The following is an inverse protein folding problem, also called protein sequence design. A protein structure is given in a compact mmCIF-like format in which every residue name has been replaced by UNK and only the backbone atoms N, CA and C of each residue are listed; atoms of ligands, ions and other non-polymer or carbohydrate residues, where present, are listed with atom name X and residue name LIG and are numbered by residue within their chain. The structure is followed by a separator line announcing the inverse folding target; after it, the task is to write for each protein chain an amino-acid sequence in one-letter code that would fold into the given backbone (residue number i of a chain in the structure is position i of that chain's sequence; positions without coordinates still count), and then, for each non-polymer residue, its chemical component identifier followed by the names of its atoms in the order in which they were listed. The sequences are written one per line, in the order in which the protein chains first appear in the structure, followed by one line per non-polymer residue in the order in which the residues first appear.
data_IF_585348471043
#
_entry.id   IF_585348471043
#
_cell.length_a   1.000
_cell.length_b   1.000
_cell.length_c   1.000
_cell.angle_alpha   90.00
_cell.angle_beta   90.00
_cell.angle_gamma   90.00
#
_symmetry.space_group_name_H-M   'P 1'
#
loop_
_entity.id
_entity.type
_entity.pdbx_description
1 polymer ?
#
# COMPACT_ATOMS: atom_id res chain seq x y z
N UNK A 1 40.91 -28.63 -11.03
CA UNK A 1 41.06 -27.43 -10.23
C UNK A 1 39.84 -27.34 -9.38
N UNK A 2 39.65 -27.10 -7.88
CA UNK A 2 38.50 -26.73 -7.39
C UNK A 2 38.68 -25.74 -7.26
N UNK A 3 37.79 -25.05 -7.30
CA UNK A 3 37.53 -23.68 -6.85
C UNK A 3 37.84 -23.21 -5.04
N UNK A 4 38.77 -23.08 -4.69
CA UNK A 4 38.58 -22.41 -2.96
C UNK A 4 37.92 -21.30 -3.15
N UNK A 5 36.73 -21.87 -2.43
CA UNK A 5 36.04 -20.73 -2.08
C UNK A 5 36.65 -20.21 -0.62
N UNK A 6 36.99 -18.60 -0.86
CA UNK A 6 37.53 -17.79 -0.09
C UNK A 6 36.50 -17.35 1.03
N UNK A 7 36.01 -17.95 2.05
CA UNK A 7 35.39 -17.31 2.53
C UNK A 7 35.56 -16.11 3.18
N UNK A 8 34.71 -15.12 2.84
CA UNK A 8 35.35 -13.70 3.46
C UNK A 8 34.29 -13.57 4.79
N UNK A 9 35.27 -14.04 6.03
CA UNK A 9 34.45 -14.17 7.15
C UNK A 9 34.21 -12.25 8.18
N UNK A 10 34.41 -11.30 7.42
CA UNK A 10 34.16 -10.11 7.73
C UNK A 10 32.21 -9.91 7.56
N UNK A 11 31.77 -11.01 6.68
CA UNK A 11 30.27 -10.97 6.47
C UNK A 11 29.39 -11.70 7.56
N UNK A 12 29.36 -11.79 8.70
CA UNK A 12 28.87 -12.61 9.89
C UNK A 12 27.16 -11.68 9.95
N UNK A 13 26.80 -12.55 10.44
CA UNK A 13 25.73 -12.11 11.09
C UNK A 13 25.51 -11.45 12.34
N UNK A 14 25.53 -10.41 12.61
CA UNK A 14 25.81 -9.65 13.92
C UNK A 14 24.43 -9.92 14.52
N UNK A 15 25.08 -10.30 15.97
CA UNK A 15 23.88 -10.63 16.82
C UNK A 15 23.07 -9.31 17.60
N UNK A 16 23.68 -8.02 16.88
CA UNK A 16 23.10 -6.92 17.05
C UNK A 16 22.40 -6.37 15.80
N UNK A 17 21.19 -6.69 16.32
CA UNK A 17 19.53 -6.92 15.30
C UNK A 17 18.92 -5.66 15.33
N UNK A 18 19.00 -4.79 14.40
CA UNK A 18 18.60 -3.33 14.83
C UNK A 18 17.60 -3.48 13.11
N UNK A 19 16.31 -3.49 13.37
CA UNK A 19 15.47 -4.01 12.78
C UNK A 19 14.78 -2.71 11.54
N UNK A 20 15.31 -2.00 12.27
CA UNK A 20 14.56 -0.56 11.20
C UNK A 20 16.08 0.28 10.30
N UNK A 21 17.22 -0.43 10.96
CA UNK A 21 18.14 -0.12 9.55
C UNK A 21 18.51 -1.08 8.89
N UNK A 22 17.98 -2.27 9.09
CA UNK A 22 18.25 -3.66 8.11
C UNK A 22 17.16 -3.39 7.30
N UNK A 23 15.46 -2.81 7.48
CA UNK A 23 14.12 -2.55 6.81
C UNK A 23 14.48 -1.97 6.05
N UNK A 24 15.09 -0.62 6.27
CA UNK A 24 15.59 0.24 5.31
C UNK A 24 16.84 -0.06 4.17
N UNK A 25 17.71 -0.58 4.87
CA UNK A 25 18.26 -1.06 3.59
C UNK A 25 18.14 -2.27 2.86
N UNK A 26 17.47 -3.24 3.57
CA UNK A 26 16.29 -4.09 2.24
C UNK A 26 15.37 -3.53 1.48
N UNK A 27 14.73 -2.55 2.00
CA UNK A 27 14.18 -1.58 0.83
C UNK A 27 14.40 -1.18 -0.57
N UNK A 28 15.98 -0.32 0.04
CA UNK A 28 16.58 0.24 -0.68
C UNK A 28 16.89 -0.76 -1.77
N UNK A 29 17.37 -1.77 -1.29
CA UNK A 29 18.00 -3.02 -2.13
C UNK A 29 16.42 -3.41 -3.18
N UNK A 30 15.40 -3.51 -2.52
CA UNK A 30 14.30 -4.14 -3.43
C UNK A 30 14.26 -2.71 -4.66
N UNK A 31 14.15 -1.41 -4.21
CA UNK A 31 13.92 -0.27 -4.86
C UNK A 31 15.20 -0.20 -6.12
N UNK A 32 16.38 -0.53 -5.51
CA UNK A 32 17.30 0.18 -6.72
C UNK A 32 17.07 -1.13 -7.68
N UNK A 33 16.83 -2.56 -7.55
CA UNK A 33 16.56 -3.81 -8.21
C UNK A 33 15.96 -4.02 -8.53
N UNK A 34 14.91 -3.02 -8.97
CA UNK A 34 13.39 -2.85 -9.31
C UNK A 34 13.22 -4.67 -8.83
N UNK A 35 13.10 -5.38 -7.60
CA UNK A 35 12.89 -6.47 -7.69
C UNK A 35 11.19 -6.77 -7.96
N UNK A 36 10.23 -5.86 -7.47
CA UNK A 36 8.82 -5.70 -7.68
C UNK A 36 8.45 -6.35 -9.66
N UNK A 37 8.94 -5.11 -10.09
CA UNK A 37 8.69 -5.17 -11.59
C UNK A 37 9.50 -6.53 -12.12
N UNK A 38 10.72 -7.21 -11.66
CA UNK A 38 11.34 -8.19 -12.21
C UNK A 38 10.42 -9.35 -12.02
N UNK A 39 9.78 -9.41 -10.91
CA UNK A 39 8.68 -10.44 -10.07
C UNK A 39 7.89 -10.50 -10.53
N UNK A 40 6.91 -9.58 -11.03
CA UNK A 40 5.95 -9.09 -11.88
C UNK A 40 5.82 -9.61 -13.35
N UNK A 41 6.90 -9.17 -13.93
CA UNK A 41 7.45 -9.68 -15.67
C UNK A 41 7.83 -11.28 -15.52
N UNK A 42 8.62 -11.80 -14.50
CA UNK A 42 8.99 -13.02 -14.44
C UNK A 42 7.53 -14.32 -14.74
N UNK A 43 6.94 -13.72 -13.61
CA UNK A 43 5.39 -14.58 -13.29
C UNK A 43 4.72 -14.12 -14.58
N UNK A 44 4.46 -12.64 -14.64
CA UNK A 44 3.63 -13.17 -16.25
C UNK A 44 3.70 -14.20 -16.83
N UNK A 45 5.00 -14.48 -17.30
CA UNK A 45 5.68 -15.02 -18.52
C UNK A 45 5.59 -16.59 -17.84
N UNK A 46 5.98 -16.94 -16.56
CA UNK A 46 6.24 -18.11 -16.02
C UNK A 46 5.17 -19.04 -14.96
N UNK A 47 4.18 -18.14 -15.20
CA UNK A 47 3.18 -18.69 -14.22
C UNK A 47 2.59 -20.12 -14.35
N UNK A 48 2.17 -20.68 -13.18
CA UNK A 48 1.13 -22.03 -13.24
C UNK A 48 -0.16 -22.22 -13.47
N UNK A 49 -0.60 -20.60 -13.31
CA UNK A 49 -2.00 -19.88 -13.62
C UNK A 49 -2.12 -18.23 -12.52
N UNK A 50 -3.06 -18.50 -12.96
CA UNK A 50 -3.79 -16.57 -12.28
C UNK A 50 -4.14 -16.88 -10.74
N UNK A 51 -4.11 -16.29 -10.05
CA UNK A 51 -4.68 -15.89 -8.50
C UNK A 51 -5.01 -15.08 -8.41
N UNK A 52 -6.21 -13.69 -9.34
CA UNK A 52 -6.49 -12.19 -8.34
C UNK A 52 -6.92 -11.95 -7.01
N UNK A 53 -6.36 -10.95 -6.65
CA UNK A 53 -7.10 -10.57 -5.22
C UNK A 53 -7.28 -9.02 -5.19
N UNK A 54 -8.46 -8.22 -5.24
CA UNK A 54 -8.97 -7.37 -5.27
C UNK A 54 -8.96 -6.96 -3.40
N UNK A 55 -7.89 -5.64 -3.14
CA UNK A 55 -7.63 -5.14 -1.65
C UNK A 55 -9.32 -4.33 -1.52
N UNK A 56 -10.34 -4.80 -0.51
CA UNK A 56 -11.01 -3.53 -0.35
C UNK A 56 -10.61 -2.37 -0.07
N UNK A 57 -11.38 -1.40 -0.93
CA UNK A 57 -9.96 -0.23 -0.80
C UNK A 57 -10.49 0.80 0.05
N UNK A 58 -9.55 0.92 1.32
CA UNK A 58 -9.38 1.95 2.57
C UNK A 58 -9.91 3.21 2.11
N UNK A 59 -11.24 3.52 2.50
CA UNK A 59 -11.69 5.13 2.57
C UNK A 59 -10.62 6.52 3.11
N UNK A 60 -10.16 7.08 1.92
CA UNK A 60 -9.08 8.34 1.63
C UNK A 60 -9.11 9.36 2.89
N UNK A 61 -9.48 9.02 4.05
CA UNK A 61 -10.21 10.00 4.91
C UNK A 61 -9.30 10.56 6.24
N UNK A 62 -8.38 9.62 6.01
CA UNK A 62 -7.34 9.88 7.80
C UNK A 62 -5.99 8.67 7.11
N UNK A 63 -5.25 8.71 8.19
CA UNK A 63 -4.14 8.20 8.61
C UNK A 63 -4.64 7.05 8.58
N UNK A 64 -3.51 5.77 8.05
CA UNK A 64 -3.92 4.08 8.85
C UNK A 64 -3.83 3.82 10.26
N UNK A 65 -4.28 3.32 10.61
CA UNK A 65 -4.57 2.36 12.41
C UNK A 65 -3.96 1.22 11.86
N UNK A 66 -3.61 0.52 13.54
CA UNK A 66 -2.84 -1.18 13.43
C UNK A 66 -3.89 -2.23 12.98
N UNK A 67 -5.43 -1.82 12.51
CA UNK A 67 -6.26 -2.62 11.52
C UNK A 67 -5.65 -2.71 10.60
N UNK A 68 -5.64 -1.13 9.97
CA UNK A 68 -5.35 -1.36 8.62
C UNK A 68 -3.92 -2.13 8.24
N UNK A 69 -2.67 -2.22 9.34
CA UNK A 69 -1.25 -2.54 9.41
C UNK A 69 -1.79 -4.58 9.17
N UNK A 70 -2.54 -5.04 9.99
CA UNK A 70 -2.96 -6.09 10.33
C UNK A 70 -3.83 -6.77 9.00
N UNK A 71 -4.56 -5.76 8.16
CA UNK A 71 -5.43 -6.22 7.20
C UNK A 71 -3.92 -6.67 6.09
N UNK A 72 -3.24 -5.37 5.81
CA UNK A 72 -2.24 -5.60 5.04
C UNK A 72 -0.95 -7.02 4.75
N UNK A 73 -0.61 -7.09 6.24
CA UNK A 73 0.15 -8.02 6.57
C UNK A 73 -0.57 -9.59 6.11
N UNK A 74 -1.41 -9.87 6.19
CA UNK A 74 -2.20 -11.04 6.26
C UNK A 74 -2.43 -11.46 4.44
N UNK A 75 -2.72 -10.03 3.48
CA UNK A 75 -3.06 -10.52 2.18
C UNK A 75 -1.54 -10.23 1.53
N UNK A 76 -0.45 -9.87 2.45
CA UNK A 76 0.45 -9.45 1.49
C UNK A 76 1.51 -10.76 2.22
N UNK A 77 1.15 -11.64 3.13
CA UNK A 77 1.61 -12.98 2.88
C UNK A 77 0.50 -14.22 1.96
N UNK A 78 0.03 -13.56 2.01
CA UNK A 78 -0.75 -14.81 0.69
C UNK A 78 -0.57 -14.41 -0.25
N UNK A 79 -0.37 -13.24 -1.04
CA UNK A 79 0.70 -12.77 -2.39
C UNK A 79 1.81 -13.53 -2.26
N UNK A 80 2.80 -13.23 -1.26
CA UNK A 80 3.79 -13.79 -1.51
C UNK A 80 4.27 -15.42 -1.43
N UNK A 81 3.15 -15.88 -0.59
CA UNK A 81 2.98 -17.65 -0.45
C UNK A 81 2.36 -17.87 -1.69
N UNK A 82 1.89 -17.16 -2.88
CA UNK A 82 1.09 -17.63 -3.87
C UNK A 82 2.14 -17.36 -4.96
N UNK A 83 2.70 -16.52 -4.91
CA UNK A 83 3.73 -15.88 -5.96
C UNK A 83 5.36 -17.09 -5.67
N UNK A 84 5.64 -17.49 -4.56
CA UNK A 84 6.41 -18.59 -4.54
C UNK A 84 5.91 -20.06 -4.74
N UNK A 85 4.60 -20.25 -4.78
CA UNK A 85 3.94 -21.46 -5.38
C UNK A 85 3.55 -21.41 -7.00
N UNK A 86 4.04 -20.57 -7.49
CA UNK A 86 4.39 -20.31 -9.32
C UNK A 86 3.52 -19.48 -9.47
N UNK A 87 2.05 -19.05 -9.09
CA UNK A 87 1.03 -18.40 -9.97
C UNK A 87 1.51 -16.54 -9.72
N UNK A 88 0.65 -16.18 -10.72
CA UNK A 88 0.82 -14.75 -11.07
C UNK A 88 -0.31 -14.50 -9.94
N UNK A 89 0.05 -13.40 -9.99
CA UNK A 89 -1.28 -12.53 -8.26
C UNK A 89 -0.37 -11.03 -9.17
N UNK A 90 -1.78 -10.81 -9.80
CA UNK A 90 -2.05 -9.05 -9.72
C UNK A 90 -2.66 -8.24 -8.62
N UNK A 91 -1.98 -7.72 -8.44
CA UNK A 91 -2.16 -7.03 -6.79
C UNK A 91 -2.96 -5.71 -7.36
N UNK A 92 -4.64 -5.27 -6.97
CA UNK A 92 -5.26 -4.54 -7.35
C UNK A 92 -5.68 -3.73 -6.25
N UNK A 93 -4.82 -2.77 -5.40
CA UNK A 93 -5.32 -2.01 -4.61
C UNK A 93 -5.67 -0.30 -5.33
N UNK A 94 -6.81 0.14 -4.24
CA UNK A 94 -7.51 1.32 -4.27
C UNK A 94 -7.86 2.33 -3.20
N UNK A 95 -8.46 3.28 -3.65
CA UNK A 95 -8.96 4.02 -2.54
C UNK A 95 -10.51 4.30 -2.83
N UNK A 96 -11.14 4.40 -1.54
CA UNK A 96 -12.54 4.89 -1.25
C UNK A 96 -12.60 6.71 -1.50
N UNK A 97 -13.27 7.22 -2.40
CA UNK A 97 -12.96 8.26 -2.38
C UNK A 97 -14.15 9.38 -2.36
N UNK A 98 -15.22 8.57 -2.18
CA UNK A 98 -16.46 8.84 -2.28
C UNK A 98 -17.42 8.34 -0.58
N UNK A 99 -18.78 9.13 -0.81
CA UNK A 99 -19.60 8.95 0.26
C UNK A 99 -19.70 9.57 1.75
N UNK A 100 -20.33 9.53 2.07
CA UNK A 100 -20.65 10.32 3.87
C UNK A 100 -19.40 10.32 4.45
N UNK A 101 -18.75 9.40 4.67
CA UNK A 101 -17.46 9.83 5.47
C UNK A 101 -16.45 10.09 4.93
N UNK A 102 -16.19 10.98 3.75
CA UNK A 102 -15.34 12.37 3.12
C UNK A 102 -16.32 13.39 3.38
N UNK A 103 -17.65 13.30 2.68
CA UNK A 103 -18.34 14.63 3.19
C UNK A 103 -18.15 15.33 4.54
N UNK A 104 -18.74 14.49 5.68
CA UNK A 104 -18.97 14.57 6.83
C UNK A 104 -17.57 15.29 7.49
N UNK A 105 -16.57 15.14 7.09
CA UNK A 105 -15.25 15.75 7.12
C UNK A 105 -15.08 16.73 7.12
N UNK A 106 -15.39 17.05 5.46
CA UNK A 106 -15.56 18.35 4.42
C UNK A 106 -16.51 19.16 5.17
N UNK A 107 -17.35 18.95 5.55
CA UNK A 107 -19.11 19.76 5.99
C UNK A 107 -18.32 20.26 7.67
N UNK A 108 -17.37 19.52 8.56
CA UNK A 108 -16.66 19.68 9.81
C UNK A 108 -15.80 20.66 9.59
N UNK A 109 -14.91 20.83 8.05
CA UNK A 109 -13.98 21.76 7.97
C UNK A 109 -14.04 22.96 7.83
N UNK A 110 -15.71 22.73 6.95
CA UNK A 110 -16.43 24.03 6.47
C UNK A 110 -17.41 24.83 7.53
N UNK A 111 -17.58 23.87 8.46
CA UNK A 111 -18.38 24.89 9.71
C UNK A 111 -19.72 24.64 9.32
N UNK A 112 -19.91 23.68 8.87
CA UNK A 112 -21.57 23.53 8.52
C UNK A 112 -22.60 22.03 8.96
N UNK A 113 -23.58 22.56 10.02
CA UNK A 113 -24.45 21.71 10.51
C UNK A 113 -25.14 20.80 9.38
N UNK A 114 -25.86 21.11 8.73
CA UNK A 114 -26.75 20.34 7.64
C UNK A 114 -26.75 20.51 5.97
N UNK A 115 -27.59 19.87 5.50
CA UNK A 115 -27.06 19.82 4.00
C UNK A 115 -28.16 21.39 3.38
N UNK A 116 -29.15 21.86 4.18
CA UNK A 116 -29.57 23.28 4.06
C UNK A 116 -28.28 24.32 3.47
N UNK A 117 -28.11 24.17 5.12
CA UNK A 117 -27.24 25.31 5.64
C UNK A 117 -25.55 25.30 4.46
N UNK A 118 -25.18 23.58 4.15
CA UNK A 118 -24.49 23.94 3.02
C UNK A 118 -24.70 24.16 1.36
N UNK A 119 -26.06 23.86 1.34
CA UNK A 119 -26.25 24.43 -0.14
C UNK A 119 -26.61 25.81 -0.19
N UNK A 120 -27.03 26.41 0.41
CA UNK A 120 -27.09 28.09 1.02
C UNK A 120 -25.64 28.80 0.92
N UNK A 121 -24.93 28.21 1.70
CA UNK A 121 -23.45 29.38 1.96
C UNK A 121 -22.68 28.87 1.17
N UNK A 122 -22.59 27.38 0.77
CA UNK A 122 -21.23 26.76 0.00
C UNK A 122 -21.49 26.45 -1.46
N UNK A 123 -22.44 26.25 -1.69
CA UNK A 123 -23.13 25.61 -2.87
C UNK A 123 -22.79 24.34 -3.29
N UNK A 124 -23.00 23.08 -3.86
CA UNK A 124 -23.02 22.22 -4.34
C UNK A 124 -21.77 22.07 -5.07
N UNK A 125 -21.47 22.42 -6.01
CA UNK A 125 -20.06 22.55 -7.20
C UNK A 125 -18.65 22.49 -5.74
N UNK A 126 -18.91 24.09 -5.37
CA UNK A 126 -17.67 24.14 -4.18
C UNK A 126 -17.60 23.32 -3.39
N UNK A 127 -18.90 22.25 -2.58
CA UNK A 127 -19.02 21.52 -1.88
C UNK A 127 -17.84 20.03 -2.41
N UNK A 128 -17.92 19.65 -3.59
CA UNK A 128 -17.19 18.88 -3.84
C UNK A 128 -15.70 18.92 -4.53
N UNK A 129 -15.94 20.27 -4.94
CA UNK A 129 -14.16 20.24 -5.06
C UNK A 129 -13.39 20.72 -3.90
N UNK A 130 -13.69 20.95 -2.59
CA UNK A 130 -13.61 21.15 -1.35
C UNK A 130 -13.18 19.07 -0.69
N UNK A 131 -14.25 18.40 -1.46
CA UNK A 131 -14.00 17.09 -0.91
C UNK A 131 -13.25 16.52 -1.72
N UNK A 132 -12.99 16.76 -3.44
CA UNK A 132 -11.51 16.74 -4.00
C UNK A 132 -10.51 16.98 -3.26
N UNK A 133 -10.15 18.43 -2.50
CA UNK A 133 -9.30 18.89 -1.95
C UNK A 133 -8.67 17.92 -0.84
N UNK A 134 -9.76 17.64 -0.39
CA UNK A 134 -9.67 16.79 1.30
C UNK A 134 -9.05 15.72 0.97
N UNK A 135 -9.55 14.90 0.14
CA UNK A 135 -8.91 13.62 -0.29
C UNK A 135 -7.04 13.46 -0.76
N UNK A 136 -7.13 14.54 -1.37
CA UNK A 136 -6.28 14.53 -2.17
C UNK A 136 -4.15 15.09 -1.21
N UNK A 137 -5.09 15.77 0.19
CA UNK A 137 -4.39 15.43 1.99
C UNK A 137 -3.43 14.55 2.27
N UNK A 138 -4.90 13.17 1.71
CA UNK A 138 -4.16 12.08 2.21
C UNK A 138 -3.29 11.08 1.25
#
# INVERSE_FOLDING_TARGET
MTAKFSVNSEKWLSMDYRPLDLEKEIRDFWEKSQIQKKLMEFREKNNIGVSGWVEGPPTLNGIPHVGHARGRVMKDLRYRWKTMQGYFVPFWAGWDCQGLPVELEVEKLLGVKNKRELLERVGEERFIEECKKAIMKY
#
